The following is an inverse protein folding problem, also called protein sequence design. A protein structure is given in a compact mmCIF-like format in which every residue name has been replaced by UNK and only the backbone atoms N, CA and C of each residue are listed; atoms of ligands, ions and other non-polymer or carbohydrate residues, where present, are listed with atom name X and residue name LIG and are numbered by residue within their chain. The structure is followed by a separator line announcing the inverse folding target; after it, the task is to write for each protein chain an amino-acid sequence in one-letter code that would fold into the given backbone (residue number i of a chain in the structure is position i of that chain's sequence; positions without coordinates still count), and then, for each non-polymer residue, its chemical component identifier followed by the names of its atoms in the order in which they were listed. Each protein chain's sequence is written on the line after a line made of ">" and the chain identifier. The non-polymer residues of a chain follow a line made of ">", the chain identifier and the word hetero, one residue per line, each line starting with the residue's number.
data_IF_653108970853
#
_entry.id   IF_653108970853
#
_cell.length_a   1.000
_cell.length_b   1.000
_cell.length_c   1.000
_cell.angle_alpha   90.00
_cell.angle_beta   90.00
_cell.angle_gamma   90.00
#
_symmetry.space_group_name_H-M   'P 1'
#
loop_
_entity.id
_entity.type
_entity.pdbx_description
1 polymer ?
#
# COMPACT_ATOMS: atom_id res chain seq x y z
N UNK A 1 6.02 9.46 21.37
CA UNK A 1 5.52 9.48 19.46
C UNK A 1 6.54 9.53 18.58
N UNK A 2 6.56 9.26 17.24
CA UNK A 2 8.04 8.96 16.32
C UNK A 2 7.27 9.73 14.95
N UNK A 3 7.84 10.17 14.27
CA UNK A 3 8.04 10.61 12.88
C UNK A 3 8.72 10.98 12.43
N UNK A 4 8.51 10.88 10.51
CA UNK A 4 9.44 11.01 9.55
C UNK A 4 8.99 12.63 8.95
N UNK A 5 10.08 13.35 8.03
CA UNK A 5 9.37 14.42 7.50
C UNK A 5 8.87 13.61 6.19
N UNK A 6 8.00 14.23 5.27
CA UNK A 6 7.03 13.81 4.28
C UNK A 6 7.95 13.24 3.29
N UNK A 7 8.75 14.19 3.00
CA UNK A 7 9.59 13.84 1.51
C UNK A 7 11.29 12.75 1.88
N UNK A 8 10.88 12.12 3.38
CA UNK A 8 12.06 11.08 3.52
C UNK A 8 10.90 9.81 3.70
N UNK A 9 9.67 10.01 3.45
CA UNK A 9 9.07 8.63 3.47
C UNK A 9 9.00 7.92 3.16
N UNK A 10 9.49 7.45 1.70
CA UNK A 10 9.56 6.65 0.68
C UNK A 10 10.70 5.31 1.29
N UNK A 11 11.72 6.41 2.13
CA UNK A 11 12.98 5.40 2.83
C UNK A 11 12.40 4.57 3.46
N UNK A 12 11.74 5.31 4.39
CA UNK A 12 11.40 4.05 5.51
C UNK A 12 10.23 3.45 5.21
N UNK A 13 9.53 3.80 4.20
CA UNK A 13 8.15 2.64 3.88
C UNK A 13 8.91 1.89 3.20
N UNK A 14 10.19 1.86 2.55
CA UNK A 14 10.86 0.64 1.82
C UNK A 14 11.31 -0.04 2.48
N UNK A 15 11.50 0.21 4.10
CA UNK A 15 11.92 -0.61 4.86
C UNK A 15 11.48 -1.34 5.54
N UNK A 16 10.00 -0.66 5.45
CA UNK A 16 8.72 -1.71 6.70
C UNK A 16 8.24 -2.63 5.83
N UNK A 17 8.35 -2.53 4.14
CA UNK A 17 8.07 -3.05 3.44
C UNK A 17 8.75 -4.38 3.38
N UNK A 18 10.17 -4.35 3.33
CA UNK A 18 10.84 -5.51 3.23
C UNK A 18 10.98 -5.97 4.24
N UNK A 19 11.02 -6.03 5.51
CA UNK A 19 10.41 -6.20 7.06
C UNK A 19 8.98 -6.71 6.77
N UNK A 20 7.93 -7.14 6.05
CA UNK A 20 6.67 -7.24 5.72
C UNK A 20 6.10 -7.08 6.44
N UNK A 21 5.84 -5.33 6.83
CA UNK A 21 5.15 -4.80 7.38
C UNK A 21 3.62 -4.08 6.11
N UNK A 22 2.76 -4.10 6.25
CA UNK A 22 1.89 -3.07 5.70
C UNK A 22 1.79 -1.83 5.96
N UNK A 23 1.66 -0.61 5.19
CA UNK A 23 1.49 0.46 5.58
C UNK A 23 0.27 1.02 4.98
N UNK A 24 -0.30 1.93 5.98
CA UNK A 24 -1.24 2.86 5.29
C UNK A 24 -1.10 4.75 5.46
N UNK A 25 -1.16 5.17 4.58
CA UNK A 25 -0.71 6.36 3.87
C UNK A 25 -2.26 7.00 4.26
N UNK A 26 -2.05 8.10 5.05
CA UNK A 26 -2.87 9.22 5.69
C UNK A 26 -2.45 10.48 5.30
N UNK A 27 -3.32 10.91 4.38
CA UNK A 27 -3.12 12.23 3.80
C UNK A 27 -3.90 13.32 4.65
N UNK A 28 -4.04 14.67 4.45
CA UNK A 28 -4.83 15.54 4.30
C UNK A 28 -6.03 16.13 3.17
N UNK A 29 -6.99 15.62 3.21
CA UNK A 29 -8.03 15.52 1.61
C UNK A 29 -8.72 16.75 1.62
N UNK A 30 -8.14 17.90 2.61
CA UNK A 30 -8.74 19.34 2.38
C UNK A 30 -7.64 20.38 2.60
N UNK A 31 -7.97 21.34 2.42
CA UNK A 31 -6.62 22.80 2.84
C UNK A 31 -7.16 23.30 4.62
N UNK A 32 -6.21 24.08 4.67
CA UNK A 32 -6.73 24.36 6.78
C UNK A 32 -7.99 25.76 6.51
N UNK A 33 -8.01 26.11 5.41
CA UNK A 33 -8.96 27.50 5.00
C UNK A 33 -10.27 26.45 4.35
N UNK A 34 -10.29 25.28 3.75
CA UNK A 34 -11.46 24.65 3.66
C UNK A 34 -11.68 24.16 5.19
N UNK A 35 -11.21 23.92 5.59
CA UNK A 35 -11.44 23.25 7.60
C UNK A 35 -12.13 24.40 8.08
N UNK A 36 -11.36 25.74 7.82
CA UNK A 36 -12.07 27.16 8.94
C UNK A 36 -13.57 27.34 7.86
N UNK A 37 -14.02 26.88 7.04
CA UNK A 37 -15.27 27.36 6.24
C UNK A 37 -16.17 26.31 7.11
N UNK A 38 -15.64 25.02 7.29
CA UNK A 38 -16.63 24.12 8.43
C UNK A 38 -17.15 24.55 9.73
N UNK A 39 -16.14 25.56 10.22
CA UNK A 39 -16.25 25.88 11.43
C UNK A 39 -15.18 26.17 12.37
N UNK A 40 -15.12 27.45 13.21
CA UNK A 40 -13.82 27.74 14.23
C UNK A 40 -13.01 26.45 14.85
N UNK A 41 -13.64 25.58 15.00
CA UNK A 41 -13.06 24.10 15.52
C UNK A 41 -12.74 22.96 14.83
N UNK A 42 -13.31 23.08 13.60
CA UNK A 42 -13.13 22.17 12.36
C UNK A 42 -11.68 21.82 12.27
N UNK A 43 -11.14 20.60 12.72
CA UNK A 43 -9.68 20.44 11.88
C UNK A 43 -9.82 19.47 10.70
N UNK A 44 -8.92 19.55 9.77
CA UNK A 44 -8.40 19.54 8.71
C UNK A 44 -8.62 17.79 8.68
N UNK A 45 -9.27 17.48 7.81
CA UNK A 45 -9.97 16.49 7.39
C UNK A 45 -8.77 15.10 6.80
N UNK A 46 -8.37 13.92 7.33
CA UNK A 46 -7.67 12.80 7.05
C UNK A 46 -8.15 11.53 6.34
N UNK A 47 -7.88 11.17 5.47
CA UNK A 47 -8.38 10.06 5.16
C UNK A 47 -7.44 8.97 4.60
N UNK A 48 -7.01 7.39 4.37
CA UNK A 48 -6.14 6.69 4.03
C UNK A 48 -6.58 6.62 2.14
N UNK A 49 -5.46 7.39 1.81
CA UNK A 49 -5.50 7.18 0.60
C UNK A 49 -4.50 6.41 -0.14
N UNK A 50 -3.88 5.84 0.84
CA UNK A 50 -3.52 4.32 0.50
C UNK A 50 -3.00 3.08 1.07
N UNK A 51 -2.96 1.94 0.52
CA UNK A 51 -2.63 0.83 1.64
C UNK A 51 -1.49 0.32 0.68
N UNK A 52 -0.40 0.23 1.30
CA UNK A 52 1.15 -0.39 0.85
C UNK A 52 1.22 -1.93 1.63
N UNK A 53 1.77 -2.56 0.80
CA UNK A 53 1.25 -4.54 1.20
C UNK A 53 2.52 -4.60 0.34
N UNK A 54 3.77 -5.58 0.87
CA UNK A 54 4.96 -5.93 0.10
C UNK A 54 4.81 -6.64 -0.78
N UNK A 55 3.40 -7.37 -1.64
CA UNK A 55 3.25 -7.78 -2.85
C UNK A 55 1.99 -6.80 -4.21
N UNK A 56 2.09 -5.62 -3.13
CA UNK A 56 0.77 -4.82 -3.98
C UNK A 56 1.25 -3.32 -4.43
N UNK A 57 2.91 -3.52 -4.18
CA UNK A 57 3.23 -1.63 -4.76
C UNK A 57 3.91 -1.59 -6.00
N UNK A 58 3.76 -0.86 -6.50
CA UNK A 58 4.06 -0.63 -8.42
C UNK A 58 5.07 0.24 -8.26
N UNK A 59 5.11 1.14 -7.97
CA UNK A 59 6.30 1.87 -8.14
C UNK A 59 7.90 1.35 -8.39
N UNK A 60 8.74 1.71 -8.91
CA UNK A 60 9.89 1.34 -8.72
C UNK A 60 10.90 1.73 -7.29
N UNK A 61 10.63 2.56 -6.66
CA UNK A 61 11.07 3.09 -5.41
C UNK A 61 11.39 2.32 -4.23
N UNK A 62 9.51 1.11 -4.24
CA UNK A 62 9.68 -0.04 -3.59
C UNK A 62 9.69 -1.53 -4.13
N UNK A 63 9.84 -1.49 -5.73
CA UNK A 63 10.06 -2.75 -5.71
C UNK A 63 11.68 -3.11 -6.27
N UNK A 64 12.44 -4.35 -6.34
CA UNK A 64 13.50 -5.33 -6.75
C UNK A 64 13.60 -5.34 -7.90
N UNK A 65 14.22 -4.39 -9.09
CA UNK A 65 14.00 -4.47 -10.36
C UNK A 65 14.96 -5.52 -11.24
N UNK A 66 15.61 -6.88 -10.50
CA UNK A 66 15.67 -7.85 -10.88
C UNK A 66 14.80 -9.01 -10.26
N UNK A 67 13.77 -8.67 -10.08
CA UNK A 67 12.89 -9.71 -9.19
C UNK A 67 11.38 -9.64 -9.39
N UNK A 68 10.62 -10.61 -10.08
CA UNK A 68 8.95 -10.46 -9.75
C UNK A 68 8.82 -10.63 -8.11
N UNK A 69 7.72 -9.71 -8.31
CA UNK A 69 6.72 -9.40 -7.17
C UNK A 69 5.35 -10.10 -7.16
N UNK A 70 5.36 -11.25 -6.81
CA UNK A 70 3.89 -12.26 -7.15
C UNK A 70 3.18 -11.67 -5.88
N UNK A 71 2.22 -11.68 -5.91
CA UNK A 71 1.52 -11.79 -4.79
C UNK A 71 0.11 -13.37 -4.90
N UNK A 72 0.02 -14.07 -3.73
CA UNK A 72 -0.62 -15.24 -4.36
C UNK A 72 -1.50 -15.56 -3.31
N UNK A 73 -2.99 -16.00 -4.18
CA UNK A 73 -4.12 -16.39 -3.40
C UNK A 73 -4.04 -17.86 -3.36
N UNK A 74 -4.37 -18.82 -2.16
CA UNK A 74 -4.72 -20.09 -2.05
C UNK A 74 -6.26 -20.38 -1.76
N UNK A 75 -7.11 -20.94 -2.52
CA UNK A 75 -8.16 -21.37 -2.12
C UNK A 75 -7.92 -22.87 -1.84
N UNK A 76 -9.18 -23.59 -1.08
CA UNK A 76 -9.70 -24.78 -0.51
C UNK A 76 -11.00 -24.66 -0.61
N UNK A 77 -11.43 -26.10 -1.62
CA UNK A 77 -12.91 -25.59 -1.64
C UNK A 77 -13.30 -27.23 -2.04
N UNK A 78 -13.84 -28.30 -1.47
CA UNK A 78 -14.13 -29.79 -1.74
C UNK A 78 -13.12 -30.28 -1.47
N UNK A 79 -12.27 -30.60 -1.47
CA UNK A 79 -10.91 -31.02 -1.41
C UNK A 79 -9.87 -30.54 -2.65
N UNK A 80 -10.55 -29.83 -2.76
CA UNK A 80 -9.38 -29.52 -4.40
C UNK A 80 -8.75 -28.08 -3.72
N UNK A 81 -7.56 -27.65 -4.22
CA UNK A 81 -6.89 -26.18 -3.73
C UNK A 81 -6.69 -25.47 -5.53
N UNK A 82 -7.03 -24.35 -5.15
CA UNK A 82 -6.76 -23.41 -6.31
C UNK A 82 -5.66 -22.36 -5.86
N UNK A 83 -4.98 -22.27 -6.61
CA UNK A 83 -4.21 -21.06 -6.77
C UNK A 83 -3.98 -20.04 -7.47
N UNK A 84 -4.09 -18.48 -6.82
CA UNK A 84 -3.80 -17.62 -7.85
C UNK A 84 -1.99 -16.97 -7.73
N UNK A 85 -1.61 -16.52 -8.85
CA UNK A 85 -0.74 -15.60 -8.88
C UNK A 85 -0.58 -14.34 -9.61
N UNK A 86 -0.36 -13.35 -9.02
CA UNK A 86 -0.30 -12.16 -9.52
C UNK A 86 1.31 -11.44 -9.40
N UNK A 87 1.44 -11.02 -10.54
CA UNK A 87 2.94 -9.63 -10.34
C UNK A 87 1.76 -7.91 -10.79
N UNK A 88 1.52 -7.73 -9.77
CA UNK A 88 0.77 -6.55 -10.12
C UNK A 88 1.54 -5.74 -11.03
N UNK A 89 2.70 -4.77 -10.89
CA UNK A 89 4.11 -4.43 -12.11
C UNK A 89 4.16 -5.12 -13.07
N UNK A 90 3.40 -5.82 -13.63
CA UNK A 90 4.11 -7.04 -15.11
C UNK A 90 2.08 -6.93 -15.65
N UNK A 91 1.37 -7.09 -14.74
CA UNK A 91 0.06 -7.88 -15.33
C UNK A 91 0.13 -9.31 -15.67
N UNK A 92 0.86 -9.79 -15.01
CA UNK A 92 0.91 -10.95 -14.92
C UNK A 92 0.63 -11.93 -14.17
N UNK A 93 -0.85 -12.32 -14.46
CA UNK A 93 -1.86 -13.37 -14.04
C UNK A 93 -1.61 -14.94 -14.42
N UNK A 94 -1.28 -16.05 -13.45
CA UNK A 94 -1.87 -16.99 -13.37
C UNK A 94 -2.07 -18.21 -12.00
N UNK A 95 -2.86 -18.72 -12.76
CA UNK A 95 -3.97 -19.89 -12.17
C UNK A 95 -3.90 -21.03 -12.67
N UNK A 96 -4.25 -22.03 -10.92
CA UNK A 96 -3.40 -23.32 -11.40
C UNK A 96 -5.01 -23.66 -10.30
N UNK A 97 -5.95 -24.56 -10.89
CA UNK A 97 -6.54 -25.67 -9.91
C UNK A 97 -6.70 -26.78 -9.29
#
# INVERSE_FOLDING_TARGET
>A
MCGIPFHAADSYITRLLKQGHKVAICEQVETPEQAQKRGPKSIVRRDVVRILTPGTVMEETFLDSEQNNFYAALAHDKGAFSIAFIDISTERFLLKM
#
